data_IF_404682887031
#
_entry.id   IF_404682887031
#
_cell.length_a   1.000
_cell.length_b   1.000
_cell.length_c   1.000
_cell.angle_alpha   90.00
_cell.angle_beta   90.00
_cell.angle_gamma   90.00
#
_symmetry.space_group_name_H-M   'P 1'
#
loop_
_entity.id
_entity.type
_entity.pdbx_description
1 polymer ?
#
# COMPACT_ATOMS: atom_id res chain seq x y z
N UNK A 1 38.29 11.98 21.83
CA UNK A 1 37.45 12.23 20.24
C UNK A 1 36.50 13.20 20.78
N UNK A 2 36.05 14.81 20.32
CA UNK A 2 34.67 15.18 20.64
C UNK A 2 34.16 14.55 19.61
N UNK A 3 33.13 13.80 19.31
CA UNK A 3 32.10 13.77 18.45
C UNK A 3 31.98 14.87 17.24
N UNK A 4 32.17 14.92 16.03
CA UNK A 4 32.20 16.28 15.42
C UNK A 4 30.55 16.44 14.99
N UNK A 5 29.62 17.26 15.74
CA UNK A 5 28.31 17.40 15.56
C UNK A 5 28.57 18.18 14.30
N UNK A 6 28.52 17.38 13.19
CA UNK A 6 28.41 18.49 12.08
C UNK A 6 26.83 18.37 11.68
N UNK A 7 26.29 19.74 12.32
CA UNK A 7 25.14 20.08 11.84
C UNK A 7 24.86 20.36 10.38
N UNK A 8 24.15 19.38 9.51
CA UNK A 8 23.52 19.17 8.52
C UNK A 8 22.57 19.61 8.33
N UNK A 9 22.26 20.73 7.49
CA UNK A 9 20.82 21.68 7.54
C UNK A 9 20.19 20.66 7.18
N UNK A 10 19.06 20.62 7.71
CA UNK A 10 17.85 19.52 7.23
C UNK A 10 16.82 20.40 6.59
N UNK A 11 16.01 20.18 5.65
CA UNK A 11 14.43 20.84 4.99
C UNK A 11 13.52 20.75 5.49
N UNK A 12 13.16 21.95 5.81
CA UNK A 12 11.87 22.18 6.35
C UNK A 12 10.84 21.94 4.93
N UNK A 13 9.57 21.29 5.32
CA UNK A 13 8.84 21.07 3.81
C UNK A 13 7.73 20.99 4.48
N UNK A 14 6.65 22.36 4.31
CA UNK A 14 5.43 22.50 3.83
C UNK A 14 4.78 22.23 3.09
N UNK A 15 3.91 20.79 2.92
CA UNK A 15 2.66 20.78 2.12
C UNK A 15 1.58 20.90 2.30
N UNK A 16 0.38 21.94 1.44
CA UNK A 16 -0.71 22.14 1.59
C UNK A 16 -1.85 21.63 0.14
N UNK A 17 -2.25 21.03 0.32
CA UNK A 17 -3.25 19.81 -0.45
C UNK A 17 -5.06 20.57 -0.61
N UNK A 18 -5.55 21.49 -1.65
CA UNK A 18 -6.71 21.27 -1.99
C UNK A 18 -7.17 20.84 -2.69
N UNK A 19 -8.39 20.15 -2.25
CA UNK A 19 -8.80 18.80 -3.53
C UNK A 19 -10.81 18.94 -3.23
N UNK A 20 -11.09 19.13 -4.66
CA UNK A 20 -12.40 19.03 -5.20
C UNK A 20 -12.84 18.03 -6.07
N UNK A 21 -13.84 17.15 -5.57
CA UNK A 21 -14.36 16.43 -5.96
C UNK A 21 -15.71 16.05 -6.26
N UNK A 22 -16.18 15.92 -7.80
CA UNK A 22 -17.59 15.54 -8.11
C UNK A 22 -17.28 14.24 -8.69
N UNK A 23 -18.91 13.40 -7.81
CA UNK A 23 -19.12 12.07 -8.31
C UNK A 23 -20.50 12.07 -8.74
N UNK A 24 -20.94 11.51 -9.73
CA UNK A 24 -22.04 11.02 -9.81
C UNK A 24 -22.54 9.53 -10.04
N UNK A 25 -23.82 9.11 -9.51
CA UNK A 25 -24.01 7.57 -9.69
C UNK A 25 -25.37 7.33 -10.90
N UNK A 26 -25.13 6.94 -12.20
CA UNK A 26 -26.16 7.00 -12.81
C UNK A 26 -26.73 5.69 -13.24
N UNK A 27 -28.14 5.21 -12.89
CA UNK A 27 -29.11 4.04 -12.98
C UNK A 27 -29.19 3.90 -14.08
N UNK A 28 -28.34 3.09 -15.24
CA UNK A 28 -28.50 3.05 -16.86
C UNK A 28 -29.62 2.23 -16.98
N UNK A 29 -29.79 0.86 -15.75
CA UNK A 29 -30.96 0.18 -15.88
C UNK A 29 -31.28 -0.14 -14.71
N UNK A 30 -32.32 -1.13 -14.83
CA UNK A 30 -33.24 -1.77 -13.39
C UNK A 30 -31.65 -2.22 -13.06
N UNK A 31 -30.69 -2.68 -13.74
CA UNK A 31 -29.78 -4.06 -13.12
C UNK A 31 -28.35 -3.39 -12.98
N UNK A 32 -28.76 -2.13 -13.84
CA UNK A 32 -26.82 -1.37 -14.23
C UNK A 32 -26.26 -0.30 -13.52
N UNK A 33 -25.76 -0.14 -12.84
CA UNK A 33 -25.40 1.43 -12.70
C UNK A 33 -23.93 1.97 -13.01
N UNK A 34 -23.60 2.98 -13.48
CA UNK A 34 -22.51 3.46 -13.33
C UNK A 34 -22.59 4.42 -12.73
N UNK A 35 -21.02 4.75 -12.06
CA UNK A 35 -20.34 6.09 -11.18
C UNK A 35 -19.44 6.47 -12.35
N UNK A 36 -19.60 7.58 -12.21
CA UNK A 36 -18.29 8.90 -12.99
C UNK A 36 -17.73 9.71 -11.86
N UNK A 37 -16.63 9.68 -11.79
CA UNK A 37 -16.30 10.95 -11.00
C UNK A 37 -14.70 11.96 -11.36
N UNK A 38 -14.66 12.68 -11.10
CA UNK A 38 -13.68 13.87 -11.33
C UNK A 38 -13.18 14.67 -10.20
N UNK A 39 -12.01 14.56 -9.67
CA UNK A 39 -10.83 15.13 -8.52
C UNK A 39 -10.08 15.72 -9.23
N UNK A 40 -10.16 17.61 -8.60
CA UNK A 40 -8.83 18.35 -8.96
C UNK A 40 -8.44 18.11 -7.76
N UNK A 41 -7.30 18.46 -7.87
CA UNK A 41 -6.05 18.62 -6.52
C UNK A 41 -5.18 19.92 -6.97
N UNK A 42 -4.99 20.47 -6.01
CA UNK A 42 -4.24 22.04 -6.17
C UNK A 42 -3.05 21.31 -5.29
N UNK A 43 -1.49 21.23 -5.78
CA UNK A 43 -0.78 20.65 -4.50
C UNK A 43 -0.01 21.74 -5.01
N UNK A 44 0.44 22.50 -3.48
CA UNK A 44 1.20 23.47 -3.28
C UNK A 44 2.52 22.89 -1.99
N UNK A 45 3.39 22.93 -2.65
CA UNK A 45 4.82 22.47 -1.59
C UNK A 45 5.99 23.84 -1.55
N UNK A 46 6.05 24.32 -0.35
CA UNK A 46 7.19 24.33 0.15
C UNK A 46 8.31 24.39 0.55
N UNK A 47 9.50 24.35 0.13
CA UNK A 47 10.71 23.46 1.25
C UNK A 47 11.58 24.51 1.12
N UNK A 48 12.44 24.46 2.68
CA UNK A 48 13.11 25.21 2.32
C UNK A 48 14.46 24.71 3.62
N UNK A 49 15.58 25.36 3.25
CA UNK A 49 16.61 24.55 4.17
C UNK A 49 16.85 25.35 5.54
N UNK A 50 17.01 24.68 6.57
CA UNK A 50 16.86 25.63 7.92
C UNK A 50 17.54 26.31 8.24
N UNK A 51 19.06 26.19 7.42
CA UNK A 51 19.84 27.68 7.50
C UNK A 51 19.36 28.98 6.15
N UNK A 52 18.19 28.44 5.90
CA UNK A 52 16.63 29.76 4.66
C UNK A 52 17.53 29.71 3.53
N UNK A 53 18.68 28.32 3.15
CA UNK A 53 19.19 28.08 2.08
C UNK A 53 18.12 27.39 0.89
N UNK A 54 18.19 27.53 -0.39
CA UNK A 54 17.77 26.25 -0.95
C UNK A 54 16.10 26.39 -0.98
N UNK A 55 15.53 27.97 -0.61
CA UNK A 55 14.02 28.02 -1.00
C UNK A 55 13.38 27.25 -2.16
N UNK A 56 12.49 26.84 -2.44
CA UNK A 56 11.82 25.88 -3.21
C UNK A 56 9.93 26.17 -3.02
N UNK A 57 8.98 26.40 -4.05
CA UNK A 57 8.04 26.88 -3.95
C UNK A 57 7.61 25.86 -5.49
N UNK A 58 6.67 24.98 -5.33
CA UNK A 58 5.99 24.33 -6.50
C UNK A 58 4.31 24.70 -6.67
N UNK A 59 3.55 25.02 -7.22
CA UNK A 59 2.51 24.47 -7.18
C UNK A 59 2.00 24.36 -8.54
N UNK A 60 0.78 23.39 -8.52
CA UNK A 60 0.11 22.47 -9.45
C UNK A 60 -1.02 22.16 -9.39
N UNK A 61 -1.66 22.11 -10.60
CA UNK A 61 -3.14 21.44 -10.39
C UNK A 61 -3.21 20.27 -11.09
N UNK A 62 -3.98 19.14 -10.51
CA UNK A 62 -3.84 17.95 -11.03
C UNK A 62 -5.77 17.34 -11.21
N UNK A 63 -6.10 17.05 -12.43
CA UNK A 63 -7.24 16.61 -12.67
C UNK A 63 -7.03 14.92 -12.61
N UNK A 64 -7.66 14.23 -11.80
CA UNK A 64 -7.81 12.42 -11.64
C UNK A 64 -9.27 11.84 -12.15
N UNK A 65 -9.41 11.26 -13.46
CA UNK A 65 -10.68 10.83 -13.51
C UNK A 65 -10.81 9.78 -12.63
N UNK A 66 -12.03 9.09 -12.72
CA UNK A 66 -12.50 7.59 -12.38
C UNK A 66 -13.76 7.11 -12.89
N UNK A 67 -14.16 5.71 -13.40
CA UNK A 67 -15.53 5.59 -13.99
C UNK A 67 -14.93 3.79 -13.18
N UNK A 68 -16.67 3.73 -13.27
CA UNK A 68 -16.95 2.12 -12.13
C UNK A 68 -18.55 2.03 -13.07
N UNK A 69 -18.65 1.05 -13.47
CA UNK A 69 -19.78 -0.24 -14.10
C UNK A 69 -20.30 -1.39 -13.22
N UNK A 70 -21.16 -1.32 -12.66
CA UNK A 70 -21.99 -2.81 -12.42
C UNK A 70 -22.96 -2.97 -12.79
N UNK A 71 -23.08 -4.54 -13.29
CA UNK A 71 -24.28 -4.69 -13.72
C UNK A 71 -24.49 -6.21 -12.86
N UNK A 72 -26.16 -6.18 -12.03
CA UNK A 72 -26.58 -7.44 -11.41
C UNK A 72 -27.13 -8.59 -12.69
N UNK A 73 -26.43 -9.17 -12.53
CA UNK A 73 -26.51 -10.41 -13.42
C UNK A 73 -28.07 -10.75 -12.74
N UNK A 74 -27.90 -11.28 -10.98
CA UNK A 74 -29.30 -11.52 -10.76
C UNK A 74 -28.93 -11.78 -9.15
N UNK A 75 -30.20 -12.07 -8.43
CA UNK A 75 -30.02 -11.78 -7.33
C UNK A 75 -28.85 -11.98 -5.92
N UNK A 76 -28.07 -13.04 -6.66
CA UNK A 76 -27.02 -13.20 -5.75
C UNK A 76 -25.30 -12.52 -6.40
N UNK A 77 -25.40 -12.51 -7.59
CA UNK A 77 -24.00 -11.97 -8.51
C UNK A 77 -24.26 -10.89 -8.85
N UNK A 78 -22.77 -9.86 -8.69
CA UNK A 78 -23.01 -8.78 -9.48
C UNK A 78 -21.34 -8.72 -10.45
N UNK A 79 -21.25 -8.13 -11.34
CA UNK A 79 -20.19 -8.26 -12.28
C UNK A 79 -19.80 -6.41 -12.00
N UNK A 80 -18.76 -6.45 -12.06
CA UNK A 80 -17.93 -4.65 -11.94
C UNK A 80 -16.80 -4.59 -12.80
N UNK A 81 -16.64 -3.53 -13.64
CA UNK A 81 -15.31 -3.17 -13.91
C UNK A 81 -15.11 -1.77 -13.58
N UNK A 82 -13.80 -0.98 -13.01
CA UNK A 82 -13.37 0.02 -12.87
C UNK A 82 -12.07 0.58 -13.41
N UNK A 83 -12.48 2.06 -13.90
CA UNK A 83 -11.10 2.61 -13.98
C UNK A 83 -10.54 3.62 -13.57
N UNK A 84 -9.71 3.71 -12.84
CA UNK A 84 -9.35 4.81 -11.99
C UNK A 84 -8.06 5.52 -12.19
N UNK A 85 -7.66 6.99 -12.12
CA UNK A 85 -6.09 7.39 -11.82
C UNK A 85 -6.31 7.66 -10.62
N UNK A 86 -4.57 8.13 -10.39
CA UNK A 86 -4.25 8.29 -8.99
C UNK A 86 -2.95 9.49 -9.33
N UNK A 87 -2.84 10.10 -8.15
CA UNK A 87 -1.14 11.19 -7.99
C UNK A 87 -0.57 10.91 -7.48
N UNK A 88 0.43 10.75 -7.31
CA UNK A 88 1.56 10.69 -6.09
C UNK A 88 3.02 11.92 -6.59
N UNK A 89 3.14 12.45 -5.86
CA UNK A 89 3.87 13.67 -5.67
C UNK A 89 5.64 13.07 -4.94
N UNK A 90 6.63 13.19 -5.95
CA UNK A 90 7.75 13.10 -5.31
C UNK A 90 8.96 13.88 -5.74
N UNK A 91 9.70 14.52 -4.33
CA UNK A 91 10.87 15.55 -5.02
C UNK A 91 12.18 14.93 -4.75
N UNK A 92 13.15 15.13 -5.73
CA UNK A 92 14.52 14.90 -5.10
C UNK A 92 14.76 14.91 -4.11
N UNK A 93 16.00 14.36 -3.68
CA UNK A 93 16.65 14.83 -2.70
C UNK A 93 17.50 15.80 -2.43
N UNK A 94 17.32 16.56 -1.24
CA UNK A 94 18.24 17.89 -0.93
C UNK A 94 18.98 17.79 -0.51
N UNK A 95 20.04 17.05 -1.44
CA UNK A 95 21.72 16.37 -1.18
C UNK A 95 22.50 17.18 -2.63
N UNK A 96 23.49 17.94 -2.39
CA UNK A 96 24.24 18.01 -3.54
C UNK A 96 24.73 17.65 -4.38
N UNK A 97 24.84 16.42 -4.14
CA UNK A 97 24.86 15.76 -5.56
C UNK A 97 24.06 15.82 -6.65
N UNK A 98 22.82 16.31 -6.39
CA UNK A 98 21.40 16.22 -7.54
C UNK A 98 21.62 17.58 -8.10
N UNK A 99 21.66 17.42 -9.22
CA UNK A 99 21.46 18.80 -10.30
C UNK A 99 20.04 19.54 -10.32
N UNK A 100 18.76 18.68 -9.66
CA UNK A 100 17.92 18.51 -9.29
C UNK A 100 17.48 19.04 -7.69
N UNK A 101 18.29 19.27 -7.21
CA UNK A 101 18.23 19.20 -5.33
C UNK A 101 16.91 19.08 -4.99
N UNK A 102 16.04 18.86 -4.05
CA UNK A 102 14.89 19.43 -3.65
C UNK A 102 13.85 19.81 -4.45
N UNK A 103 13.87 19.93 -6.01
CA UNK A 103 12.95 19.68 -7.11
C UNK A 103 11.62 19.22 -6.87
N UNK A 104 10.90 19.23 -6.81
CA UNK A 104 9.69 18.24 -7.23
C UNK A 104 9.30 17.29 -8.52
N UNK A 105 9.69 16.42 -8.40
CA UNK A 105 9.15 16.00 -9.77
C UNK A 105 7.50 16.29 -10.80
N UNK A 106 7.81 16.08 -11.59
CA UNK A 106 6.26 15.72 -12.46
C UNK A 106 5.62 15.00 -11.99
N UNK A 107 4.11 15.83 -11.51
CA UNK A 107 3.05 14.34 -10.91
C UNK A 107 3.18 13.03 -11.47
N UNK A 108 3.36 11.92 -10.66
CA UNK A 108 3.40 10.44 -10.90
C UNK A 108 1.79 10.72 -11.35
N UNK A 109 1.38 9.73 -12.36
CA UNK A 109 -0.12 9.75 -12.68
C UNK A 109 0.26 7.97 -12.58
N UNK A 110 -0.40 7.24 -11.63
CA UNK A 110 -0.97 5.85 -12.03
C UNK A 110 -2.31 5.47 -12.16
N UNK A 111 -2.52 4.54 -12.80
CA UNK A 111 -3.55 3.98 -13.67
C UNK A 111 -3.96 2.66 -12.99
N UNK A 112 -4.86 2.34 -12.80
CA UNK A 112 -5.94 1.07 -12.08
C UNK A 112 -6.78 0.64 -12.85
N UNK A 113 -7.15 -0.42 -13.26
CA UNK A 113 -8.33 -1.31 -13.78
C UNK A 113 -8.80 -2.50 -13.15
N UNK A 114 -9.61 -2.79 -12.87
CA UNK A 114 -10.26 -4.03 -12.20
C UNK A 114 -11.62 -4.72 -12.86
N UNK A 115 -11.67 -5.52 -13.08
CA UNK A 115 -12.71 -6.22 -13.49
C UNK A 115 -12.68 -7.66 -12.20
N UNK A 116 -14.03 -7.35 -11.97
CA UNK A 116 -14.62 -8.47 -10.73
C UNK A 116 -15.96 -8.69 -10.48
N UNK A 117 -16.23 -9.85 -9.63
CA UNK A 117 -17.42 -10.63 -9.74
C UNK A 117 -17.94 -10.74 -8.12
N UNK A 118 -19.17 -10.12 -7.28
CA UNK A 118 -19.38 -10.14 -6.43
C UNK A 118 -20.54 -11.05 -6.40
N UNK A 119 -20.56 -11.84 -4.81
CA UNK A 119 -21.58 -12.35 -4.61
C UNK A 119 -22.33 -12.39 -3.35
N UNK A 120 -23.34 -12.61 -3.21
CA UNK A 120 -23.91 -12.47 -1.62
C UNK A 120 -24.86 -13.32 -1.54
N UNK A 121 -24.69 -14.22 -1.08
CA UNK A 121 -26.26 -15.48 -0.66
C UNK A 121 -26.03 -15.89 0.70
N UNK A 122 -27.01 -15.71 1.34
CA UNK A 122 -27.40 -16.06 2.65
C UNK A 122 -26.17 -15.65 3.86
N UNK A 123 -25.55 -16.54 3.84
CA UNK A 123 -24.13 -16.45 4.98
C UNK A 123 -23.13 -16.09 4.43
N UNK A 124 -22.80 -15.79 2.81
CA UNK A 124 -21.43 -15.74 2.23
C UNK A 124 -21.92 -14.88 1.31
N UNK A 125 -20.72 -13.93 1.75
CA UNK A 125 -20.02 -12.83 0.89
C UNK A 125 -18.53 -13.59 0.33
N UNK A 126 -18.83 -13.54 -0.99
CA UNK A 126 -17.37 -13.45 -1.22
C UNK A 126 -16.84 -12.71 -2.68
N UNK A 127 -15.83 -12.39 -3.00
CA UNK A 127 -15.35 -11.40 -4.60
C UNK A 127 -14.33 -12.20 -4.75
N UNK A 128 -14.26 -11.66 -6.43
CA UNK A 128 -13.17 -12.20 -7.17
C UNK A 128 -12.94 -10.92 -7.99
N UNK A 129 -11.60 -10.79 -7.83
CA UNK A 129 -11.17 -9.18 -8.95
C UNK A 129 -10.23 -9.55 -9.54
N UNK A 130 -10.02 -9.45 -10.70
CA UNK A 130 -8.65 -9.11 -11.46
C UNK A 130 -8.01 -7.90 -11.28
N UNK A 131 -7.13 -7.07 -11.42
CA UNK A 131 -6.50 -5.82 -11.34
C UNK A 131 -5.38 -5.72 -12.16
N UNK A 132 -4.88 -4.38 -12.76
CA UNK A 132 -4.11 -4.15 -13.11
C UNK A 132 -4.37 -2.62 -13.16
N UNK A 133 -2.62 -2.52 -12.28
CA UNK A 133 -2.39 -1.26 -12.07
C UNK A 133 -0.67 -0.49 -12.82
N UNK A 134 -0.75 0.26 -13.22
CA UNK A 134 0.51 1.09 -13.91
C UNK A 134 1.02 2.13 -12.86
N UNK A 135 2.02 2.32 -12.14
CA UNK A 135 2.77 3.39 -11.53
C UNK A 135 4.23 4.06 -11.98
N UNK A 136 4.29 5.21 -12.15
CA UNK A 136 5.53 6.16 -12.44
C UNK A 136 6.72 5.47 -12.01
N UNK A 137 7.73 5.59 -12.48
CA UNK A 137 8.84 4.84 -11.04
C UNK A 137 10.01 5.73 -11.31
N UNK A 138 10.60 6.47 -10.86
CA UNK A 138 12.08 7.12 -10.79
C UNK A 138 13.53 6.27 -10.59
N UNK A 139 14.10 6.98 -11.18
CA UNK A 139 15.42 6.84 -11.36
C UNK A 139 16.35 7.56 -10.94
N UNK A 140 17.90 7.84 -10.34
CA UNK A 140 18.83 8.33 -10.40
C UNK A 140 19.90 8.26 -11.31
N UNK A 141 19.89 9.55 -12.41
CA UNK A 141 20.85 9.23 -13.66
C UNK A 141 22.01 10.43 -13.62
N UNK A 142 23.20 10.04 -13.98
CA UNK A 142 24.28 10.69 -13.84
C UNK A 142 25.69 9.48 -13.14
N UNK A 143 26.65 9.99 -13.29
CA UNK A 143 28.30 9.54 -13.01
C UNK A 143 28.68 9.32 -11.35
N UNK A 144 27.40 9.66 -10.63
CA UNK A 144 27.93 10.42 -9.41
C UNK A 144 26.68 10.31 -8.43
N UNK A 145 25.77 9.42 -8.40
CA UNK A 145 24.77 9.19 -7.49
C UNK A 145 25.29 8.87 -5.99
N UNK A 146 25.98 8.27 -5.85
CA UNK A 146 26.33 7.48 -4.78
C UNK A 146 25.95 8.75 -3.52
N UNK A 147 25.51 8.14 -2.70
CA UNK A 147 25.40 9.02 -1.21
C UNK A 147 27.04 9.98 -0.84
N UNK A 148 26.76 10.71 -0.47
CA UNK A 148 27.78 12.06 -0.64
C UNK A 148 28.95 12.14 -0.94
N UNK A 149 28.25 11.82 -2.46
CA UNK A 149 29.44 12.21 -3.71
C UNK A 149 29.24 13.80 -3.49
N UNK A 150 30.74 14.72 -3.66
CA UNK A 150 30.57 15.86 -3.74
C UNK A 150 30.58 16.16 -5.26
N UNK A 151 30.38 15.51 -6.18
CA UNK A 151 29.86 15.98 -7.70
C UNK A 151 28.14 16.06 -7.63
N UNK A 152 28.12 17.07 -8.02
CA UNK A 152 26.86 17.75 -8.76
C UNK A 152 26.50 16.97 -10.14
N UNK A 153 26.66 16.11 -10.16
CA UNK A 153 26.05 15.04 -11.55
C UNK A 153 25.21 14.37 -11.46
N UNK A 154 24.13 14.17 -10.42
CA UNK A 154 23.29 13.20 -10.43
C UNK A 154 22.24 13.65 -10.55
N UNK A 155 21.12 13.07 -11.68
CA UNK A 155 19.66 13.79 -11.53
C UNK A 155 18.87 12.78 -11.34
N UNK A 156 17.82 13.22 -10.57
CA UNK A 156 16.41 12.03 -10.24
C UNK A 156 15.25 12.50 -11.42
N UNK A 157 14.79 10.96 -11.73
CA UNK A 157 13.74 11.76 -13.06
C UNK A 157 13.04 10.33 -12.85
N UNK A 158 11.57 11.21 -13.74
CA UNK A 158 10.95 9.18 -14.65
C UNK A 158 11.82 8.89 -15.18
N UNK A 159 11.35 7.46 -14.83
CA UNK A 159 12.65 6.18 -15.33
C UNK A 159 11.48 4.69 -15.94
N UNK A 160 10.83 4.75 -16.42
CA UNK A 160 9.87 3.99 -16.66
C UNK A 160 8.37 3.89 -15.79
N UNK A 161 8.61 2.82 -15.48
CA UNK A 161 7.34 2.23 -14.40
C UNK A 161 7.29 0.87 -13.46
N UNK A 162 6.63 1.09 -12.91
CA UNK A 162 6.11 -0.58 -12.15
C UNK A 162 4.11 -0.61 -12.36
N UNK A 163 4.48 -1.91 -13.16
CA UNK A 163 3.45 -2.87 -13.95
C UNK A 163 3.01 -3.89 -12.56
N UNK A 164 1.73 -3.35 -11.67
CA UNK A 164 1.10 -4.73 -10.99
C UNK A 164 0.02 -5.08 -11.65
N UNK A 165 -0.22 -6.68 -11.96
CA UNK A 165 -1.28 -7.01 -11.97
C UNK A 165 -1.49 -8.74 -11.57
N UNK A 166 -2.97 -8.98 -11.45
CA UNK A 166 -3.00 -10.00 -10.33
C UNK A 166 -4.67 -10.49 -9.90
N UNK A 167 -4.51 -11.36 -8.81
CA UNK A 167 -5.97 -11.71 -8.77
C UNK A 167 -6.47 -11.62 -7.01
N UNK A 168 -7.44 -10.86 -6.62
CA UNK A 168 -7.33 -11.19 -5.50
C UNK A 168 -8.82 -11.76 -4.71
N UNK A 169 -8.94 -12.70 -3.70
CA UNK A 169 -9.94 -13.39 -3.59
C UNK A 169 -9.94 -13.29 -2.02
N UNK A 170 -11.86 -12.74 -2.17
CA UNK A 170 -12.12 -12.82 -0.14
C UNK A 170 -13.18 -13.79 -0.20
N UNK A 171 -13.32 -14.16 0.50
CA UNK A 171 -14.35 -14.83 1.10
C UNK A 171 -14.86 -14.35 2.98
N UNK A 172 -16.62 -14.20 3.05
CA UNK A 172 -16.64 -14.70 4.59
C UNK A 172 -17.97 -15.56 4.95
N UNK A 173 -17.94 -16.30 5.35
CA UNK A 173 -19.32 -17.21 5.87
C UNK A 173 -19.55 -17.07 7.82
N UNK A 174 -20.31 -17.12 7.64
CA UNK A 174 -21.29 -17.36 8.67
C UNK A 174 -22.01 -19.16 9.13
N UNK A 175 -21.43 -19.28 10.08
CA UNK A 175 -22.02 -21.08 9.98
C UNK A 175 -22.40 -20.99 11.43
N UNK A 176 -23.63 -21.19 11.84
CA UNK A 176 -24.09 -20.45 13.42
C UNK A 176 -23.12 -20.03 13.92
N UNK A 177 -22.11 -20.45 15.26
CA UNK A 177 -21.77 -19.85 15.88
C UNK A 177 -19.91 -19.76 15.44
N UNK A 178 -19.77 -19.91 14.39
CA UNK A 178 -18.60 -20.02 13.45
C UNK A 178 -18.90 -18.70 12.94
N UNK A 179 -17.80 -17.93 12.36
CA UNK A 179 -17.65 -16.68 11.77
C UNK A 179 -16.01 -17.16 11.08
N UNK A 180 -15.90 -17.13 9.63
CA UNK A 180 -15.03 -17.58 9.01
C UNK A 180 -14.62 -16.29 7.64
N UNK A 181 -13.33 -16.23 7.57
CA UNK A 181 -13.13 -14.99 6.90
C UNK A 181 -11.70 -15.69 5.80
N UNK A 182 -11.69 -15.18 4.94
CA UNK A 182 -10.18 -15.47 4.28
C UNK A 182 -9.95 -14.23 2.90
N UNK A 183 -8.94 -14.28 2.31
CA UNK A 183 -8.18 -13.51 1.69
C UNK A 183 -6.81 -14.53 0.85
N UNK A 184 -7.08 -14.24 -0.42
CA UNK A 184 -5.81 -14.36 -1.09
C UNK A 184 -5.31 -13.12 -2.26
N UNK A 185 -4.42 -12.93 -2.33
CA UNK A 185 -3.63 -11.47 -2.91
C UNK A 185 -2.52 -12.59 -4.03
N UNK A 186 -2.80 -12.35 -5.17
CA UNK A 186 -1.56 -13.49 -6.19
C UNK A 186 -1.07 -11.96 -7.35
N UNK A 187 0.48 -11.23 -7.20
CA UNK A 187 1.02 -10.79 -7.56
C UNK A 187 2.12 -10.76 -8.50
N UNK A 188 2.01 -10.70 -10.14
CA UNK A 188 2.83 -10.39 -11.19
C UNK A 188 3.33 -8.94 -10.56
N UNK A 189 4.63 -8.68 -10.92
CA UNK A 189 4.81 -7.33 -10.37
C UNK A 189 6.12 -7.00 -11.16
N UNK A 190 6.42 -6.10 -12.25
CA UNK A 190 7.48 -6.04 -13.47
C UNK A 190 7.97 -4.91 -13.53
N UNK A 191 9.07 -4.13 -13.20
CA UNK A 191 9.62 -3.27 -14.52
C UNK A 191 9.56 -2.79 -15.16
N UNK A 192 9.00 -1.84 -15.91
CA UNK A 192 8.92 -1.62 -17.61
C UNK A 192 9.80 -0.38 -17.97
N UNK A 193 9.63 -0.57 -19.29
CA UNK A 193 10.17 0.81 -19.64
C UNK A 193 11.53 1.88 -18.82
N UNK A 194 11.85 1.16 -18.22
CA UNK A 194 13.35 2.13 -17.51
C UNK A 194 14.27 2.03 -19.16
N UNK A 195 14.58 3.08 -18.93
CA UNK A 195 15.71 3.56 -19.69
C UNK A 195 17.04 4.28 -19.49
N UNK A 196 17.12 5.10 -17.78
CA UNK A 196 18.24 4.86 -17.05
C UNK A 196 18.48 3.24 -16.31
N UNK A 197 17.91 2.89 -15.55
CA UNK A 197 17.92 1.45 -14.98
C UNK A 197 17.84 0.27 -15.92
N UNK A 198 18.00 0.35 -17.46
CA UNK A 198 17.71 -1.01 -18.30
C UNK A 198 17.58 -1.97 -18.20
N UNK A 199 18.53 -2.27 -17.26
CA UNK A 199 19.03 -3.84 -16.61
C UNK A 199 17.47 -4.24 -15.20
N UNK A 200 16.78 -3.09 -15.23
CA UNK A 200 16.01 -3.27 -14.05
C UNK A 200 14.62 -4.25 -15.00
N UNK A 201 14.35 -3.79 -16.12
CA UNK A 201 13.21 -4.25 -17.27
C UNK A 201 12.89 -5.58 -16.34
N UNK A 202 11.81 -6.15 -16.60
CA UNK A 202 11.53 -7.08 -16.27
C UNK A 202 11.44 -7.98 -14.38
N UNK A 203 12.45 -6.90 -13.81
CA UNK A 203 12.42 -7.31 -12.38
C UNK A 203 11.38 -7.45 -11.65
N UNK A 204 11.09 -8.02 -10.74
CA UNK A 204 10.25 -7.68 -9.75
C UNK A 204 10.50 -6.69 -8.73
N UNK A 205 9.83 -5.64 -8.34
CA UNK A 205 10.13 -4.54 -7.63
C UNK A 205 10.12 -4.65 -5.93
N UNK A 206 11.29 -4.21 -5.86
CA UNK A 206 11.67 -4.41 -4.18
C UNK A 206 10.05 -4.37 -2.98
N UNK A 207 10.40 -4.82 -2.24
CA UNK A 207 9.33 -5.07 -1.20
C UNK A 207 7.94 -5.87 -1.11
N UNK A 208 7.79 -5.84 -2.68
CA UNK A 208 6.10 -6.42 -2.72
C UNK A 208 6.67 -8.04 -2.97
N UNK A 209 5.42 -8.57 -2.33
CA UNK A 209 5.32 -10.13 -2.04
C UNK A 209 4.77 -10.74 -3.26
N UNK A 210 4.62 -11.93 -3.99
CA UNK A 210 4.27 -12.43 -4.97
C UNK A 210 2.48 -13.27 -4.80
N UNK A 211 2.59 -13.14 -3.66
CA UNK A 211 1.06 -13.53 -2.52
C UNK A 211 1.78 -13.40 -1.47
N UNK A 212 -0.27 -12.75 -1.13
CA UNK A 212 -0.33 -12.46 0.24
C UNK A 212 -1.72 -13.62 0.52
N UNK A 213 -1.62 -14.61 1.78
CA UNK A 213 -2.66 -15.32 2.72
C UNK A 213 -3.42 -14.42 3.60
N UNK A 214 -4.42 -14.62 4.24
CA UNK A 214 -4.97 -14.22 5.34
C UNK A 214 -6.42 -15.18 5.48
N UNK A 215 -6.44 -15.48 6.63
CA UNK A 215 -7.78 -16.40 7.15
C UNK A 215 -7.91 -15.82 8.61
N UNK A 216 -9.03 -15.93 9.02
CA UNK A 216 -9.50 -16.04 10.30
C UNK A 216 -10.67 -16.82 10.72
N UNK A 217 -10.56 -17.25 11.90
CA UNK A 217 -11.96 -18.21 12.26
C UNK A 217 -12.25 -17.36 13.51
N UNK A 218 -13.33 -17.44 13.84
CA UNK A 218 -14.42 -16.58 15.20
C UNK A 218 -15.21 -17.53 15.73
N UNK A 219 -14.95 -17.90 16.61
CA UNK A 219 -16.62 -19.01 17.62
C UNK A 219 -17.06 -18.40 18.76
N UNK A 220 -18.25 -18.31 18.64
CA UNK A 220 -19.53 -17.64 19.74
C UNK A 220 -19.60 -18.65 20.61
N UNK A 221 -19.61 -18.60 22.34
CA UNK A 221 -19.93 -19.41 22.95
C UNK A 221 -21.17 -19.18 22.86
N UNK A 222 -22.11 -20.29 22.73
CA UNK A 222 -23.35 -20.50 22.85
C UNK A 222 -24.43 -20.49 24.61
N UNK A 223 -23.48 -21.62 25.30
CA UNK A 223 -22.79 -21.29 26.67
C UNK A 223 -22.49 -20.31 27.41
N UNK A 224 -21.89 -19.10 26.90
CA UNK A 224 -21.45 -17.82 27.48
C UNK A 224 -21.58 -16.95 26.58
N UNK A 225 -22.88 -16.20 27.02
CA UNK A 225 -23.02 -15.13 26.20
C UNK A 225 -22.10 -13.87 25.96
N UNK A 226 -21.87 -13.36 24.81
CA UNK A 226 -20.89 -12.46 25.16
C UNK A 226 -19.60 -12.84 25.29
N UNK A 227 -19.17 -14.19 24.97
CA UNK A 227 -17.60 -14.53 24.57
C UNK A 227 -17.80 -15.07 23.42
N UNK A 228 -16.48 -14.79 22.92
CA UNK A 228 -16.31 -15.10 21.63
C UNK A 228 -14.58 -15.56 21.54
N UNK A 229 -14.10 -16.60 20.68
CA UNK A 229 -12.41 -16.45 20.66
C UNK A 229 -12.22 -16.31 18.70
N UNK A 230 -11.32 -16.06 18.59
CA UNK A 230 -10.56 -15.85 16.92
C UNK A 230 -9.65 -16.47 16.80
N UNK A 231 -8.90 -16.73 15.34
CA UNK A 231 -8.14 -17.44 15.21
C UNK A 231 -7.61 -16.46 14.23
N UNK A 232 -6.81 -16.01 14.19
CA UNK A 232 -5.92 -15.12 12.62
C UNK A 232 -4.71 -15.82 12.17
N UNK A 233 -4.83 -16.42 10.88
CA UNK A 233 -3.25 -16.12 9.88
C UNK A 233 -2.83 -15.33 9.00
N UNK A 234 -1.65 -15.25 9.26
CA UNK A 234 -1.20 -14.19 8.17
C UNK A 234 -0.04 -14.83 7.72
N UNK A 235 0.13 -14.93 6.01
CA UNK A 235 1.73 -15.25 5.28
C UNK A 235 1.40 -14.40 4.17
N UNK A 236 2.96 -14.42 4.07
CA UNK A 236 3.34 -13.27 3.08
C UNK A 236 4.78 -14.31 2.44
N UNK A 237 4.92 -14.46 0.78
CA UNK A 237 5.93 -14.90 0.44
C UNK A 237 6.98 -13.67 0.47
N UNK A 238 8.12 -14.92 -0.24
CA UNK A 238 9.02 -14.02 -0.24
C UNK A 238 9.23 -12.50 -1.09
N UNK A 239 10.11 -11.93 -0.60
CA UNK A 239 10.57 -10.58 -1.48
C UNK A 239 11.96 -9.92 -1.82
N UNK A 240 11.62 -9.19 -3.11
CA UNK A 240 13.35 -8.45 -3.11
C UNK A 240 13.42 -7.53 -2.16
N UNK A 241 15.14 -7.93 -1.61
CA UNK A 241 15.52 -6.56 -1.12
C UNK A 241 16.10 -5.86 -2.12
N UNK A 242 16.48 -6.30 -2.98
CA UNK A 242 17.77 -5.47 -3.83
C UNK A 242 16.98 -5.75 -5.31
N UNK A 243 16.96 -4.01 -5.84
CA UNK A 243 16.56 -4.19 -7.39
C UNK A 243 16.55 -5.37 -8.49
N UNK A 244 17.44 -5.74 -8.45
CA UNK A 244 18.29 -6.81 -9.31
C UNK A 244 17.75 -8.41 -8.51
N UNK A 245 17.13 -8.64 -7.40
CA UNK A 245 16.65 -9.78 -6.53
C UNK A 245 18.06 -10.47 -6.30
N UNK A 246 19.00 -10.08 -6.20
CA UNK A 246 20.01 -10.91 -5.41
C UNK A 246 19.76 -11.29 -4.06
N UNK A 247 19.38 -10.50 -3.22
CA UNK A 247 19.04 -10.43 -1.82
C UNK A 247 17.48 -10.98 -1.51
N UNK A 248 17.08 -11.73 -1.11
CA UNK A 248 15.50 -11.94 -1.17
C UNK A 248 15.00 -12.17 0.45
N UNK A 249 14.18 -11.36 1.59
CA UNK A 249 13.17 -12.02 2.55
C UNK A 249 12.85 -13.02 2.53
N UNK A 250 13.24 -14.34 3.58
CA UNK A 250 12.25 -15.33 3.35
C UNK A 250 10.79 -15.02 3.39
N UNK A 251 9.71 -15.89 3.27
CA UNK A 251 8.53 -16.13 3.34
C UNK A 251 8.13 -16.19 4.92
N UNK A 252 7.21 -15.57 5.78
CA UNK A 252 6.57 -16.17 6.58
C UNK A 252 5.11 -16.43 7.35
N UNK A 253 5.14 -16.51 7.99
CA UNK A 253 3.72 -17.20 8.71
C UNK A 253 3.82 -16.75 10.38
N UNK A 254 2.36 -16.05 10.00
CA UNK A 254 2.01 -15.36 11.95
C UNK A 254 1.00 -16.33 12.26
N UNK A 255 0.60 -16.13 13.58
CA UNK A 255 -0.86 -16.89 14.24
C UNK A 255 -1.44 -15.71 15.51
N UNK A 256 -2.51 -15.29 15.43
CA UNK A 256 -2.73 -14.33 16.36
C UNK A 256 -4.31 -15.00 16.92
N UNK A 257 -4.59 -14.76 18.22
CA UNK A 257 -5.46 -15.29 18.63
C UNK A 257 -6.32 -14.34 19.78
N UNK A 258 -7.39 -13.82 19.69
CA UNK A 258 -7.83 -13.45 20.77
C UNK A 258 -9.23 -13.72 21.47
N UNK A 259 -9.58 -13.60 22.20
CA UNK A 259 -10.65 -13.84 23.12
C UNK A 259 -11.22 -12.29 23.53
N UNK A 260 -12.18 -12.19 23.40
CA UNK A 260 -13.53 -11.37 23.91
C UNK A 260 -13.85 -11.71 24.73
N UNK A 261 -14.65 -10.33 25.86
CA UNK A 261 -16.08 -11.19 26.62
C UNK A 261 -16.93 -9.55 26.69
N UNK A 262 -18.05 -9.88 26.06
CA UNK A 262 -18.75 -8.62 26.43
C UNK A 262 -19.76 -8.85 27.46
N UNK A 263 -19.79 -8.20 28.62
CA UNK A 263 -20.88 -8.35 29.62
C UNK A 263 -21.53 -7.23 30.58
N UNK A 264 -21.68 -7.13 31.46
CA UNK A 264 -22.16 -5.90 32.28
C UNK A 264 -21.83 -6.13 33.59
N UNK A 265 -20.89 -4.91 34.54
CA UNK A 265 -20.01 -5.01 35.36
C UNK A 265 -21.07 -3.87 35.92
N UNK A 266 -21.91 -4.22 36.99
CA UNK A 266 -23.29 -3.27 37.72
C UNK A 266 -24.12 -2.39 37.03
N UNK A 267 -24.63 -3.04 35.95
CA UNK A 267 -25.41 -2.73 34.48
C UNK A 267 -24.72 -1.75 33.93
N UNK A 268 -22.84 -1.22 33.89
CA UNK A 268 -22.42 -0.85 32.89
C UNK A 268 -21.89 -1.67 31.66
N UNK A 269 -22.49 -1.33 30.52
CA UNK A 269 -21.85 -2.75 29.60
C UNK A 269 -20.26 -2.34 29.40
N UNK A 270 -19.40 -3.23 29.62
CA UNK A 270 -17.98 -3.73 29.79
C UNK A 270 -17.52 -4.89 28.83
N UNK A 271 -16.41 -4.20 27.85
CA UNK A 271 -16.15 -5.10 27.04
C UNK A 271 -14.70 -5.35 27.46
N UNK A 272 -13.89 -6.94 27.53
CA UNK A 272 -12.79 -7.35 27.89
C UNK A 272 -12.02 -8.27 26.69
N UNK A 273 -11.26 -7.62 26.33
CA UNK A 273 -10.00 -8.59 25.53
C UNK A 273 -8.78 -9.16 25.67
N UNK A 274 -8.61 -9.86 25.46
CA UNK A 274 -7.01 -10.66 25.75
C UNK A 274 -6.71 -11.18 24.53
N UNK A 275 -5.46 -10.47 24.35
CA UNK A 275 -5.03 -10.87 22.72
C UNK A 275 -3.52 -11.08 23.03
N UNK A 276 -2.98 -12.10 21.97
CA UNK A 276 -1.56 -12.60 21.44
C UNK A 276 -1.37 -12.85 20.25
N UNK A 277 -0.85 -11.92 19.94
CA UNK A 277 -0.02 -11.52 18.97
C UNK A 277 1.40 -12.40 18.32
N UNK A 278 1.38 -12.92 17.17
CA UNK A 278 2.60 -13.63 17.12
C UNK A 278 2.54 -15.17 17.84
N UNK A 279 1.57 -16.06 17.73
CA UNK A 279 1.64 -16.71 19.04
C UNK A 279 2.45 -17.87 19.00
N UNK A 280 3.08 -18.01 17.89
CA UNK A 280 4.44 -18.88 17.67
C UNK A 280 5.63 -18.46 17.86
N UNK A 281 5.56 -17.02 18.50
CA UNK A 281 6.83 -15.96 18.90
C UNK A 281 7.81 -15.98 17.55
N UNK A 282 7.35 -15.80 15.88
CA UNK A 282 8.20 -16.62 15.23
C UNK A 282 9.14 -14.75 14.51
N UNK A 283 10.24 -15.27 14.34
CA UNK A 283 11.39 -14.22 14.28
C UNK A 283 11.25 -14.14 12.60
N UNK A 284 10.91 -13.08 12.08
CA UNK A 284 11.04 -12.65 10.94
C UNK A 284 11.44 -11.04 10.31
N UNK A 285 11.87 -11.00 9.31
CA UNK A 285 12.00 -9.46 8.52
C UNK A 285 10.65 -9.51 7.96
N UNK A 286 10.20 -8.26 8.28
CA UNK A 286 8.75 -8.07 7.82
C UNK A 286 8.76 -7.15 6.34
N UNK A 287 9.54 -6.63 6.27
CA UNK A 287 10.10 -5.28 4.85
C UNK A 287 11.78 -4.94 4.90
N UNK A 288 12.02 -4.40 4.37
CA UNK A 288 13.38 -4.40 3.33
C UNK A 288 13.39 -2.71 3.13
N UNK A 289 12.22 -1.48 3.34
CA UNK A 289 12.37 -0.42 2.51
C UNK A 289 14.67 0.60 2.38
N UNK A 290 14.15 0.64 1.20
CA UNK A 290 15.53 1.64 0.13
C UNK A 290 15.28 3.21 0.93
N UNK A 291 16.08 3.47 1.56
CA UNK A 291 16.16 5.31 1.77
C UNK A 291 17.93 5.45 1.65
N UNK A 292 18.19 6.75 1.13
CA UNK A 292 19.38 6.97 0.66
C UNK A 292 19.98 6.19 0.01
N UNK A 293 19.72 5.12 -0.38
CA UNK A 293 20.62 4.28 -1.36
C UNK A 293 21.16 3.28 -0.56
N UNK A 294 20.98 3.18 0.80
CA UNK A 294 20.49 1.59 1.38
C UNK A 294 19.66 1.33 1.92
N UNK A 295 19.46 -0.07 2.44
CA UNK A 295 18.83 -1.34 2.41
C UNK A 295 18.69 -1.35 4.17
N UNK A 296 17.23 -1.21 4.56
CA UNK A 296 17.25 -1.54 6.11
C UNK A 296 15.91 -2.70 6.19
N UNK A 297 16.14 -3.35 7.57
CA UNK A 297 15.68 -4.89 7.42
C UNK A 297 14.93 -4.27 8.55
N UNK A 298 13.29 -4.21 8.73
CA UNK A 298 13.01 -3.96 9.65
C UNK A 298 12.21 -5.43 10.20
N UNK A 299 12.12 -5.77 11.43
CA UNK A 299 11.82 -6.82 12.14
C UNK A 299 10.59 -6.57 12.12
N UNK A 300 9.90 -7.96 11.96
CA UNK A 300 8.30 -8.21 12.81
C UNK A 300 8.20 -8.24 14.29
N UNK A 301 6.82 -7.93 14.61
CA UNK A 301 6.88 -7.95 15.77
C UNK A 301 7.22 -9.41 16.80
N UNK A 302 7.61 -9.06 18.21
CA UNK A 302 7.66 -10.54 18.56
C UNK A 302 6.26 -10.88 19.35
N UNK A 303 6.37 -12.09 19.79
CA UNK A 303 5.38 -12.30 20.22
C UNK A 303 4.99 -11.28 21.74
N UNK A 304 3.46 -10.45 22.09
CA UNK A 304 2.76 -9.81 22.35
C UNK A 304 1.70 -10.33 22.99
N UNK A 305 1.45 -9.77 24.38
CA UNK A 305 0.28 -10.02 24.89
C UNK A 305 -0.35 -8.48 25.23
N UNK A 306 -2.24 -8.45 24.93
CA UNK A 306 -2.26 -7.18 25.00
C UNK A 306 -3.50 -7.43 26.03
#
# INVERSE_FOLDING_TARGET
TTPNNRIFPNTEISDYNTELAVNDQVRLTQKTTAWLGLRHSQLNRHSVQTDQSGALQDSRGISTPWVALSHQINQRYTLYASYGQGIEVEATPNFNNYTNAGQPLPALRSTQREIGIKSQHKRTIWQATWFDITRPATADAGAACAYNSAANTCTRQIDGQNHHQGLELSTHTKLRQWDFGGSVMWLDAQRENATVQANLNGQHPINVPKYILRGMTEYRYASVPGLRSSLRVSHEATRNVTENGDIVLPAWTTFEGATHYDTKVNNVPSSWTLAIQNLANKHYWRESPKQYGQYFLYPGAPRTVR
#
